data_IF_408904246255
#
_entry.id   IF_408904246255
#
_cell.length_a   1.000
_cell.length_b   1.000
_cell.length_c   1.000
_cell.angle_alpha   90.00
_cell.angle_beta   90.00
_cell.angle_gamma   90.00
#
_symmetry.space_group_name_H-M   'P 1'
#
loop_
_entity.id
_entity.type
_entity.pdbx_description
1 polymer ?
#
# COMPACT_ATOMS: atom_id res chain seq x y z
N UNK A 1 11.23 -22.84 -6.05
CA UNK A 1 11.06 -21.15 -6.46
C UNK A 1 10.29 -20.17 -5.24
N UNK A 2 11.79 -19.20 -5.18
CA UNK A 2 11.49 -18.52 -3.66
C UNK A 2 9.87 -17.40 -4.09
N UNK A 3 9.35 -17.91 -3.00
CA UNK A 3 7.82 -17.50 -3.14
C UNK A 3 8.11 -16.26 -1.92
N UNK A 4 7.54 -14.90 -2.88
CA UNK A 4 7.27 -13.41 -1.91
C UNK A 4 6.36 -13.68 -0.94
N UNK A 5 6.51 -14.00 0.48
CA UNK A 5 6.22 -13.45 1.68
C UNK A 5 5.11 -11.99 1.29
N UNK A 6 3.90 -11.71 1.05
CA UNK A 6 3.05 -10.63 0.83
C UNK A 6 3.28 -10.40 2.22
N UNK A 7 2.64 -11.01 2.91
CA UNK A 7 2.73 -10.83 5.04
C UNK A 7 3.37 -10.27 5.37
N UNK A 8 4.86 -10.15 5.29
CA UNK A 8 6.14 -9.68 5.35
C UNK A 8 5.84 -7.75 5.03
N UNK A 9 5.55 -7.89 3.78
CA UNK A 9 5.00 -6.46 3.10
C UNK A 9 3.48 -5.74 4.06
N UNK A 10 2.86 -6.12 4.67
CA UNK A 10 2.17 -5.89 5.80
C UNK A 10 0.54 -6.34 5.11
N UNK A 11 0.95 -7.08 3.98
CA UNK A 11 -0.32 -7.52 2.99
C UNK A 11 -1.39 -8.59 3.68
N UNK A 12 -2.47 -8.90 2.99
CA UNK A 12 -3.33 -10.34 3.31
C UNK A 12 -2.40 -11.49 2.08
N UNK A 13 -2.58 -12.79 2.77
CA UNK A 13 -1.74 -13.56 1.83
C UNK A 13 -2.82 -13.74 0.62
N UNK A 14 -2.66 -13.40 -0.55
CA UNK A 14 -2.94 -13.49 -1.93
C UNK A 14 -3.14 -14.89 -2.63
N UNK A 15 -3.82 -15.12 -3.51
CA UNK A 15 -3.19 -16.57 -4.04
C UNK A 15 -2.13 -15.70 -5.48
N UNK A 16 -0.96 -16.60 -5.58
CA UNK A 16 0.11 -16.29 -6.68
C UNK A 16 -0.16 -16.50 -7.62
N UNK A 17 -0.25 -15.42 -8.93
CA UNK A 17 -0.87 -15.37 -10.14
C UNK A 17 0.57 -16.20 -10.95
N UNK A 18 0.39 -16.74 -12.10
CA UNK A 18 1.37 -17.54 -12.88
C UNK A 18 2.57 -16.29 -12.90
N UNK A 19 3.04 -15.24 -12.76
CA UNK A 19 4.05 -14.22 -12.64
C UNK A 19 4.09 -14.29 -11.17
N UNK A 20 3.89 -14.83 -10.13
CA UNK A 20 4.05 -15.30 -8.88
C UNK A 20 3.81 -13.79 -8.09
N UNK A 21 3.26 -12.87 -8.81
CA UNK A 21 2.37 -11.75 -8.42
C UNK A 21 0.98 -12.26 -7.73
N UNK A 22 0.71 -11.10 -6.69
CA UNK A 22 -0.75 -11.73 -6.06
C UNK A 22 -2.09 -11.47 -7.29
N UNK A 23 -2.52 -12.55 -7.60
CA UNK A 23 -3.83 -12.52 -8.36
C UNK A 23 -4.54 -11.32 -8.82
N UNK A 24 -4.53 -10.58 -9.72
CA UNK A 24 -4.99 -8.96 -9.79
C UNK A 24 -6.16 -8.75 -9.65
N UNK A 25 -6.90 -9.60 -10.13
CA UNK A 25 -8.58 -9.60 -10.05
C UNK A 25 -8.70 -9.93 -8.41
N UNK A 26 -8.15 -10.59 -7.44
CA UNK A 26 -8.28 -11.11 -6.38
C UNK A 26 -7.90 -9.97 -5.81
N UNK A 27 -7.32 -9.36 -5.87
CA UNK A 27 -6.29 -8.30 -5.19
C UNK A 27 -7.59 -7.03 -5.26
N UNK A 28 -7.89 -6.49 -6.45
CA UNK A 28 -8.83 -5.90 -6.66
C UNK A 28 -10.47 -6.11 -5.87
N UNK A 29 -10.71 -6.83 -6.29
CA UNK A 29 -11.88 -7.44 -5.37
C UNK A 29 -11.59 -7.12 -3.36
N UNK A 30 -10.66 -7.99 -3.25
CA UNK A 30 -10.46 -7.32 -1.74
C UNK A 30 -10.47 -6.02 -1.68
N UNK A 31 -9.75 -5.26 -2.26
CA UNK A 31 -9.56 -3.74 -1.84
C UNK A 31 -11.54 -3.32 -2.29
N UNK A 32 -11.73 -3.72 -3.32
CA UNK A 32 -13.25 -3.33 -3.46
C UNK A 32 -14.49 -3.61 -1.97
N UNK A 33 -14.10 -5.11 -1.20
CA UNK A 33 -14.74 -5.33 -0.58
C UNK A 33 -14.55 -4.40 0.84
N UNK A 34 -13.16 -4.38 1.08
CA UNK A 34 -12.78 -3.58 2.01
C UNK A 34 -13.52 -1.96 2.13
N UNK A 35 -13.30 -1.31 0.61
CA UNK A 35 -13.71 -0.28 0.36
C UNK A 35 -15.58 -0.33 0.48
N UNK A 36 -15.89 -1.27 0.44
CA UNK A 36 -17.53 -1.51 0.70
C UNK A 36 -18.08 -1.42 1.82
N UNK A 37 -17.41 -1.66 2.66
CA UNK A 37 -17.10 -1.63 4.48
C UNK A 37 -17.47 -0.53 4.95
N UNK A 38 -16.94 0.49 4.60
CA UNK A 38 -16.86 2.07 4.90
C UNK A 38 -17.82 2.63 3.76
N UNK A 39 -17.99 2.61 2.25
CA UNK A 39 -18.72 2.92 1.66
C UNK A 39 -19.90 1.96 0.85
N UNK A 40 -20.83 1.38 1.83
CA UNK A 40 -21.36 0.57 0.81
C UNK A 40 -22.09 0.67 -0.14
N UNK A 41 -21.91 1.85 -1.50
CA UNK A 41 -21.85 1.72 -2.77
C UNK A 41 -21.01 1.52 -3.80
N UNK A 42 -20.34 1.03 -3.09
CA UNK A 42 -19.30 0.63 -4.17
C UNK A 42 -19.42 -1.14 -4.26
N UNK A 43 -20.38 -1.36 -5.20
CA UNK A 43 -20.70 -2.38 -5.72
C UNK A 43 -20.31 -2.64 -7.87
N UNK A 44 -20.34 -4.28 -7.83
CA UNK A 44 -19.65 -4.08 -9.34
C UNK A 44 -20.17 -2.91 -10.37
N UNK A 45 -21.65 -2.70 -9.88
CA UNK A 45 -21.79 -1.68 -10.88
C UNK A 45 -21.57 -0.58 -10.52
N UNK A 46 -21.16 -0.13 -9.63
CA UNK A 46 -20.55 1.39 -9.66
C UNK A 46 -19.50 1.28 -10.04
N UNK A 47 -18.41 0.02 -9.95
CA UNK A 47 -16.70 0.28 -10.10
C UNK A 47 -16.54 0.63 -11.74
N UNK A 48 -17.91 -0.62 -12.62
CA UNK A 48 -18.52 -0.92 -13.52
C UNK A 48 -18.45 0.70 -14.60
N UNK A 49 -19.39 1.69 -13.71
CA UNK A 49 -19.54 2.98 -14.23
C UNK A 49 -17.94 3.96 -14.26
N UNK A 50 -17.30 3.79 -13.12
CA UNK A 50 -16.07 4.61 -12.94
C UNK A 50 -15.03 4.19 -13.84
N UNK A 51 -15.24 2.93 -13.96
CA UNK A 51 -14.21 2.22 -15.43
C UNK A 51 -14.68 2.33 -16.74
N UNK A 52 -15.76 2.65 -17.28
CA UNK A 52 -15.98 3.03 -18.03
C UNK A 52 -16.49 1.78 -19.07
N UNK A 53 -16.47 0.47 -18.40
CA UNK A 53 -17.12 -1.02 -18.86
C UNK A 53 -18.14 -1.72 -18.45
N UNK A 54 -18.56 -2.54 -18.33
CA UNK A 54 -19.47 -3.13 -18.12
C UNK A 54 -19.51 -4.02 -16.38
N UNK A 55 -20.74 -4.56 -16.18
CA UNK A 55 -20.84 -5.18 -14.69
C UNK A 55 -20.11 -6.55 -14.85
N UNK A 56 -20.52 -7.08 -15.92
CA UNK A 56 -20.07 -8.64 -16.32
C UNK A 56 -18.37 -8.10 -16.77
N UNK A 57 -17.92 -7.19 -17.24
CA UNK A 57 -16.23 -6.98 -17.37
C UNK A 57 -15.61 -6.99 -15.67
N UNK A 58 -16.41 -6.35 -14.87
CA UNK A 58 -15.94 -6.07 -13.37
C UNK A 58 -15.55 -7.60 -13.21
N UNK A 59 -16.92 -8.51 -12.86
CA UNK A 59 -17.24 -9.45 -12.63
C UNK A 59 -16.01 -10.35 -13.00
N UNK A 60 -15.82 -10.30 -14.38
CA UNK A 60 -14.66 -11.36 -15.28
C UNK A 60 -13.37 -10.67 -14.62
N UNK A 61 -12.90 -9.50 -14.67
CA UNK A 61 -11.89 -8.99 -14.00
C UNK A 61 -11.35 -9.40 -12.72
N UNK A 62 -12.31 -9.25 -11.60
CA UNK A 62 -11.92 -9.57 -10.60
C UNK A 62 -12.19 -11.45 -9.69
N UNK A 63 -12.56 -11.99 -10.86
CA UNK A 63 -12.87 -13.30 -10.59
C UNK A 63 -11.70 -14.54 -11.94
N UNK A 64 -11.19 -13.91 -12.73
CA UNK A 64 -10.67 -14.30 -13.98
C UNK A 64 -9.69 -13.21 -14.53
N UNK A 65 -8.86 -12.85 -13.98
CA UNK A 65 -8.05 -11.68 -14.28
C UNK A 65 -8.26 -11.09 -15.53
N UNK A 66 -9.49 -10.93 -16.03
CA UNK A 66 -9.56 -10.83 -17.59
C UNK A 66 -9.58 -9.16 -17.24
N UNK A 67 -8.77 -8.65 -18.49
CA UNK A 67 -8.30 -7.55 -19.24
C UNK A 67 -7.20 -6.67 -17.83
N UNK A 68 -6.65 -7.43 -17.11
CA UNK A 68 -5.94 -7.37 -15.48
C UNK A 68 -4.09 -7.39 -16.79
N UNK A 69 -4.10 -7.45 -18.13
CA UNK A 69 -2.76 -7.29 -18.89
C UNK A 69 -2.93 -5.69 -19.33
N UNK A 70 -3.54 -5.02 -18.97
CA UNK A 70 -3.47 -3.74 -18.98
C UNK A 70 -3.17 -2.90 -17.82
N UNK A 71 -1.93 -2.04 -18.27
CA UNK A 71 -1.43 -1.32 -17.14
C UNK A 71 -2.31 -0.32 -16.87
N UNK A 72 -3.01 0.23 -17.87
CA UNK A 72 -4.29 1.15 -17.45
C UNK A 72 -5.22 0.69 -16.45
N UNK A 73 -5.39 -0.01 -16.89
CA UNK A 73 -6.61 -0.70 -15.96
C UNK A 73 -6.30 -0.53 -14.11
N UNK A 74 -5.16 -1.56 -14.51
CA UNK A 74 -4.41 -1.79 -13.00
C UNK A 74 -4.60 -0.35 -12.32
N UNK A 75 -3.93 0.74 -13.06
CA UNK A 75 -3.84 1.98 -12.37
C UNK A 75 -4.77 2.76 -12.20
N UNK A 76 -6.04 2.34 -12.69
CA UNK A 76 -7.49 3.08 -12.64
C UNK A 76 -7.89 2.30 -11.31
N UNK A 77 -7.45 0.95 -11.63
CA UNK A 77 -7.78 0.49 -9.73
C UNK A 77 -7.34 1.02 -8.71
N UNK A 78 -5.71 1.09 -8.56
CA UNK A 78 -4.75 1.27 -7.65
C UNK A 78 -5.59 2.76 -7.14
N UNK A 79 -5.91 3.64 -8.01
CA UNK A 79 -6.64 5.12 -7.53
C UNK A 79 -7.71 4.75 -7.45
N UNK A 80 -9.07 4.23 -7.57
CA UNK A 80 -10.10 3.24 -7.19
C UNK A 80 -10.12 3.18 -5.56
N UNK A 81 -9.20 2.43 -5.66
CA UNK A 81 -9.10 1.72 -3.89
C UNK A 81 -8.04 2.03 -3.31
N UNK A 82 -7.14 2.58 -3.49
CA UNK A 82 -5.84 3.13 -2.82
C UNK A 82 -5.11 1.84 -2.96
N UNK A 83 -4.94 0.92 -3.69
CA UNK A 83 -3.91 -0.52 -3.46
C UNK A 83 -2.86 0.04 -3.95
N UNK A 84 -1.65 -0.72 -3.20
CA UNK A 84 -0.24 -0.71 -2.89
C UNK A 84 -0.06 -1.28 -4.50
N UNK A 85 0.55 -0.27 -5.69
CA UNK A 85 1.02 -0.84 -6.73
C UNK A 85 1.73 -1.75 -6.84
N UNK A 86 2.45 -2.33 -5.79
CA UNK A 86 3.56 -3.38 -5.97
C UNK A 86 2.54 -4.51 -6.23
N UNK A 87 1.30 -4.65 -5.65
CA UNK A 87 0.62 -5.94 -5.63
C UNK A 87 -0.29 -5.95 -6.88
N UNK A 88 0.15 -5.16 -8.12
CA UNK A 88 0.09 -4.70 -9.35
C UNK A 88 1.40 -5.23 -9.93
N UNK A 89 1.94 -5.42 -9.50
CA UNK A 89 3.67 -5.41 -10.55
C UNK A 89 3.76 -3.84 -11.16
N UNK A 90 3.10 -2.74 -10.43
CA UNK A 90 3.34 -1.68 -11.14
C UNK A 90 4.48 -0.77 -9.97
N UNK A 91 5.36 0.09 -10.45
CA UNK A 91 6.32 0.92 -10.41
C UNK A 91 6.12 2.16 -9.84
N UNK A 92 4.70 2.71 -10.76
CA UNK A 92 4.32 4.26 -10.76
C UNK A 92 3.10 4.23 -11.28
N UNK A 93 2.20 5.33 -10.59
CA UNK A 93 0.93 5.62 -11.11
C UNK A 93 0.38 5.99 -12.67
N UNK A 94 2.24 6.41 -13.42
CA UNK A 94 2.09 7.49 -14.26
C UNK A 94 3.51 7.10 -14.88
N UNK A 95 3.54 6.92 -16.27
CA UNK A 95 4.92 6.80 -16.80
C UNK A 95 5.72 8.20 -17.30
N UNK A 96 6.75 7.83 -16.25
CA UNK A 96 7.69 8.96 -15.71
C UNK A 96 8.39 9.29 -17.56
N UNK A 97 8.90 8.72 -18.22
CA UNK A 97 9.48 9.09 -20.10
C UNK A 97 8.39 8.58 -20.44
N UNK A 98 8.93 8.93 -21.87
CA UNK A 98 8.23 8.70 -22.78
C UNK A 98 9.28 6.86 -23.61
N UNK A 99 8.50 6.20 -22.77
CA UNK A 99 8.40 4.69 -23.22
C UNK A 99 9.14 4.28 -24.45
N UNK A 100 8.47 4.75 -25.45
CA UNK A 100 8.86 4.21 -27.17
C UNK A 100 10.27 4.78 -27.30
N UNK A 101 10.46 6.26 -27.17
CA UNK A 101 11.70 6.73 -26.93
C UNK A 101 12.78 5.69 -26.06
N UNK A 102 12.38 5.59 -24.95
CA UNK A 102 13.41 4.72 -23.63
C UNK A 102 13.54 3.11 -24.44
N UNK A 103 12.91 3.04 -24.84
CA UNK A 103 12.85 1.28 -25.81
C UNK A 103 13.75 1.57 -27.36
N UNK A 104 13.65 2.40 -28.09
CA UNK A 104 14.56 3.18 -28.92
C UNK A 104 15.54 3.19 -28.85
N UNK A 105 16.22 3.64 -28.02
CA UNK A 105 17.44 4.40 -27.43
C UNK A 105 18.18 3.15 -26.67
N UNK A 106 17.33 2.07 -25.67
CA UNK A 106 18.18 0.67 -25.66
C UNK A 106 18.56 0.06 -26.61
N UNK A 107 17.62 -0.23 -27.31
CA UNK A 107 17.69 -0.98 -28.93
C UNK A 107 18.64 -0.32 -29.56
N UNK A 108 19.03 0.92 -29.78
CA UNK A 108 20.10 1.22 -30.50
C UNK A 108 21.56 1.40 -30.14
N UNK A 109 21.34 1.18 -28.91
CA UNK A 109 22.59 1.08 -28.13
C UNK A 109 23.01 -0.21 -27.88
N UNK A 110 22.64 -1.71 -28.18
CA UNK A 110 22.64 -2.62 -28.62
C UNK A 110 24.01 -3.10 -29.44
N UNK A 111 24.75 -3.77 -29.49
CA UNK A 111 25.86 -4.15 -30.18
C UNK A 111 25.12 -4.04 -31.78
N UNK A 112 26.26 -3.40 -32.65
CA UNK A 112 26.29 -3.63 -34.47
C UNK A 112 26.02 -5.11 -34.63
N UNK A 113 26.00 -6.51 -34.16
CA UNK A 113 25.98 -7.71 -34.25
C UNK A 113 24.60 -8.37 -33.39
N UNK A 114 24.35 -7.19 -32.64
CA UNK A 114 22.89 -7.71 -32.15
C UNK A 114 21.62 -7.89 -32.58
N UNK A 115 20.91 -8.76 -32.88
CA UNK A 115 19.80 -8.93 -33.80
C UNK A 115 18.65 -8.01 -33.29
N UNK A 116 18.68 -7.86 -32.27
CA UNK A 116 17.28 -6.72 -31.51
C UNK A 116 17.96 -5.04 -31.76
N UNK A 117 19.27 -5.17 -32.19
CA UNK A 117 19.61 -3.39 -32.42
C UNK A 117 18.82 -3.15 -33.64
N UNK A 118 18.37 -4.16 -34.12
CA UNK A 118 17.09 -3.75 -35.56
C UNK A 118 15.36 -3.74 -35.40
N UNK A 119 14.73 -2.54 -35.83
CA UNK A 119 13.68 -3.37 -35.95
C UNK A 119 12.63 -4.45 -36.12
N UNK A 120 13.20 -5.14 -36.84
CA UNK A 120 13.31 -5.92 -37.35
C UNK A 120 13.64 -7.26 -36.36
N UNK A 121 14.99 -7.13 -36.16
CA UNK A 121 15.02 -7.66 -35.17
C UNK A 121 14.33 -8.51 -33.61
N UNK A 122 13.93 -7.28 -33.52
CA UNK A 122 13.02 -6.71 -31.75
C UNK A 122 11.59 -7.37 -32.21
N UNK A 123 11.23 -7.21 -33.61
CA UNK A 123 9.68 -7.49 -34.19
C UNK A 123 9.66 -9.35 -34.02
N UNK A 124 10.75 -9.50 -34.72
CA UNK A 124 11.05 -11.07 -34.94
C UNK A 124 10.81 -11.77 -33.42
N UNK A 125 11.87 -10.80 -31.99
CA UNK A 125 11.82 -11.54 -30.89
C UNK A 125 10.54 -11.69 -29.88
N UNK A 126 9.76 -10.52 -30.56
CA UNK A 126 8.43 -10.58 -29.92
C UNK A 126 7.28 -10.77 -30.89
N UNK A 127 7.73 -11.49 -31.76
CA UNK A 127 6.70 -12.63 -32.40
C UNK A 127 5.28 -11.09 -32.79
N UNK A 128 5.89 -10.17 -33.52
CA UNK A 128 4.99 -8.74 -33.97
C UNK A 128 5.94 -8.33 -35.40
N UNK A 129 4.97 -7.72 -36.25
CA UNK A 129 5.52 -6.79 -37.17
C UNK A 129 6.40 -5.72 -36.83
N UNK A 130 7.76 -5.36 -37.53
CA UNK A 130 8.53 -4.19 -37.50
C UNK A 130 7.48 -3.03 -37.71
N UNK A 131 6.31 -2.94 -38.43
CA UNK A 131 5.24 -1.64 -37.94
C UNK A 131 4.69 -1.39 -36.37
N UNK A 132 5.06 -2.41 -35.53
CA UNK A 132 4.06 -2.51 -34.87
C UNK A 132 5.13 -2.27 -33.52
N UNK A 133 6.13 -2.66 -33.92
CA UNK A 133 7.84 -2.05 -33.21
C UNK A 133 7.94 -0.75 -33.40
N UNK A 134 7.88 0.00 -34.91
CA UNK A 134 7.74 1.71 -34.78
C UNK A 134 6.71 1.98 -34.25
N UNK A 135 5.49 1.87 -34.08
CA UNK A 135 4.76 2.20 -33.77
C UNK A 135 4.66 2.80 -32.01
N UNK A 136 5.27 1.11 -31.91
CA UNK A 136 5.97 1.38 -30.28
C UNK A 136 6.69 2.47 -29.89
N UNK A 137 7.71 2.52 -30.80
CA UNK A 137 8.97 3.39 -30.65
C UNK A 137 8.27 4.74 -30.65
N UNK A 138 7.73 5.12 -31.82
CA UNK A 138 7.57 6.65 -31.94
C UNK A 138 5.91 7.12 -31.24
N UNK A 139 5.09 6.28 -31.22
CA UNK A 139 3.57 6.22 -31.06
C UNK A 139 3.12 5.95 -29.42
N UNK A 140 4.11 5.01 -28.14
CA UNK A 140 3.96 4.66 -27.28
C UNK A 140 2.76 3.71 -27.99
N UNK A 141 2.24 2.59 -28.56
CA UNK A 141 1.49 2.29 -29.27
C UNK A 141 1.66 0.51 -28.75
N UNK A 142 0.71 -0.10 -28.21
CA UNK A 142 0.93 -1.44 -27.49
C UNK A 142 1.68 -1.45 -26.03
N UNK A 143 1.92 -0.30 -25.23
CA UNK A 143 2.53 -0.23 -24.24
C UNK A 143 1.80 -0.43 -22.95
N UNK A 144 0.63 -0.72 -23.25
CA UNK A 144 -0.63 -0.57 -22.21
C UNK A 144 -0.50 -2.51 -21.61
N UNK A 145 0.32 -3.31 -22.19
CA UNK A 145 0.57 -4.44 -21.92
C UNK A 145 1.80 -5.29 -20.76
N UNK A 146 1.38 -5.18 -19.15
CA UNK A 146 2.19 -5.49 -18.30
C UNK A 146 3.26 -6.61 -19.19
N UNK A 147 2.82 -8.06 -19.45
CA UNK A 147 3.26 -8.97 -20.21
C UNK A 147 4.67 -8.60 -21.00
N UNK A 148 4.00 -7.53 -22.19
CA UNK A 148 4.88 -7.28 -22.90
C UNK A 148 5.70 -6.14 -22.35
N UNK A 149 5.63 -4.80 -21.70
CA UNK A 149 6.83 -4.61 -21.04
C UNK A 149 7.90 -5.03 -20.09
N UNK A 150 7.43 -6.57 -19.48
CA UNK A 150 8.12 -6.79 -18.63
C UNK A 150 8.86 -7.84 -19.71
N UNK A 151 8.84 -8.21 -21.57
CA UNK A 151 9.44 -9.16 -22.16
C UNK A 151 10.17 -7.97 -22.86
N UNK A 152 10.17 -6.72 -23.13
CA UNK A 152 10.71 -5.10 -23.32
C UNK A 152 11.80 -5.39 -22.40
N UNK A 153 11.83 -5.03 -20.98
CA UNK A 153 12.65 -5.12 -20.06
C UNK A 153 13.99 -6.40 -20.14
N UNK A 154 13.23 -7.52 -20.23
CA UNK A 154 14.64 -8.33 -20.22
C UNK A 154 15.11 -8.41 -21.74
N UNK A 155 14.72 -8.36 -22.86
CA UNK A 155 15.26 -8.54 -24.13
C UNK A 155 16.33 -7.08 -24.03
N UNK A 156 15.66 -5.89 -23.76
CA UNK A 156 16.71 -4.83 -24.37
C UNK A 156 17.47 -4.46 -23.21
N UNK A 157 17.34 -5.28 -21.74
CA UNK A 157 18.23 -4.72 -20.76
C UNK A 157 17.50 -3.76 -20.05
N UNK A 158 16.41 -2.99 -20.10
CA UNK A 158 15.82 -2.21 -19.86
C UNK A 158 15.00 -1.93 -18.06
N UNK A 159 15.84 -1.44 -16.72
CA UNK A 159 15.30 -1.35 -15.97
C UNK A 159 14.06 -1.28 -15.97
N UNK A 160 13.45 -2.69 -15.30
CA UNK A 160 11.99 -3.02 -15.43
C UNK A 160 10.90 -1.21 -14.27
N UNK A 161 11.43 -0.93 -14.01
CA UNK A 161 10.85 0.82 -13.02
C UNK A 161 10.86 1.75 -13.93
N UNK A 162 11.71 1.87 -15.36
CA UNK A 162 11.70 2.73 -16.03
C UNK A 162 10.90 2.81 -17.31
N UNK A 163 9.88 1.33 -17.31
CA UNK A 163 9.09 0.91 -17.81
C UNK A 163 7.70 0.45 -17.31
N UNK A 164 8.03 1.46 -15.54
CA UNK A 164 6.79 1.71 -14.95
C UNK A 164 6.06 0.46 -14.15
N UNK A 165 7.22 -0.39 -14.56
CA UNK A 165 6.99 -1.84 -13.79
C UNK A 165 7.59 -2.25 -12.77
N UNK A 166 7.31 -3.28 -11.95
CA UNK A 166 8.06 -4.36 -10.65
C UNK A 166 8.43 -5.38 -11.20
N UNK A 167 9.54 -6.38 -10.89
CA UNK A 167 9.57 -7.52 -11.12
C UNK A 167 9.76 -8.21 -9.77
N UNK A 168 9.30 -9.71 -9.69
CA UNK A 168 9.72 -10.64 -8.63
C UNK A 168 11.40 -10.60 -7.96
N UNK A 169 12.12 -10.60 -8.62
CA UNK A 169 13.27 -10.38 -8.04
C UNK A 169 13.59 -8.84 -7.45
N UNK A 170 13.05 -8.21 -7.90
CA UNK A 170 13.06 -6.79 -7.43
C UNK A 170 12.33 -6.77 -6.21
N UNK A 171 11.16 -7.65 -6.36
CA UNK A 171 10.37 -7.41 -4.69
C UNK A 171 11.60 -8.05 -3.54
N UNK A 172 11.52 -8.99 -4.44
CA UNK A 172 12.80 -10.43 -3.78
C UNK A 172 13.84 -9.31 -2.92
N UNK A 173 14.28 -8.68 -4.10
CA UNK A 173 15.98 -7.94 -3.31
C UNK A 173 15.51 -6.99 -2.56
N UNK A 174 14.15 -6.04 -2.26
CA UNK A 174 13.43 -5.34 -2.04
C UNK A 174 13.74 -6.04 -0.18
N UNK A 175 12.88 -7.48 -0.53
CA UNK A 175 12.68 -7.94 1.06
C UNK A 175 13.76 -8.31 1.82
N UNK A 176 14.85 -8.90 0.34
CA UNK A 176 16.45 -9.42 1.33
C UNK A 176 17.35 -8.16 1.65
N UNK A 177 16.85 -6.65 1.41
CA UNK A 177 17.43 -5.78 1.53
C UNK A 177 16.79 -5.21 2.79
N UNK A 178 15.77 -5.50 2.97
CA UNK A 178 14.96 -4.61 4.39
C UNK A 178 15.77 -6.48 5.48
N UNK A 179 15.97 -7.74 4.92
CA UNK A 179 16.25 -8.80 5.85
C UNK A 179 17.95 -8.08 6.03
N UNK A 180 18.26 -7.74 5.08
CA UNK A 180 19.97 -7.71 5.16
C UNK A 180 20.52 -6.45 5.96
N UNK A 181 19.80 -5.55 5.61
CA UNK A 181 19.71 -4.68 6.50
C UNK A 181 18.93 -4.85 8.63
N UNK A 182 18.12 -5.54 8.22
CA UNK A 182 18.00 -5.94 9.51
C UNK A 182 19.37 -6.75 10.00
N UNK A 183 19.88 -7.78 9.27
CA UNK A 183 20.54 -8.75 9.72
C UNK A 183 22.09 -8.12 10.41
N UNK A 184 22.30 -6.64 9.27
CA UNK A 184 23.51 -6.33 9.55
C UNK A 184 23.19 -4.88 10.82
N UNK A 185 22.11 -4.67 10.80
CA UNK A 185 21.80 -3.51 11.96
C UNK A 185 21.53 -5.05 13.26
N UNK A 186 21.39 -6.38 13.34
CA UNK A 186 21.78 -7.38 14.30
C UNK A 186 23.52 -7.23 14.70
N UNK A 187 24.17 -7.70 12.95
CA UNK A 187 25.53 -7.69 13.76
C UNK A 187 26.24 -6.87 13.65
N UNK A 188 25.47 -5.24 13.87
CA UNK A 188 25.95 -3.97 14.54
C UNK A 188 25.76 -3.74 15.92
N UNK A 189 25.02 -4.88 16.83
CA UNK A 189 24.54 -4.71 17.75
C UNK A 189 25.67 -5.15 18.81
N UNK A 190 27.14 -3.92 18.41
CA UNK A 190 27.97 -3.72 19.75
C UNK A 190 27.36 -2.32 20.06
N UNK A 191 26.51 -1.36 19.40
CA UNK A 191 25.77 -0.27 19.50
C UNK A 191 24.27 -0.15 19.90
N UNK A 192 24.16 -0.28 21.04
CA UNK A 192 22.98 0.08 21.14
C UNK A 192 22.31 1.32 20.67
N UNK A 193 21.44 0.77 19.96
CA UNK A 193 20.66 2.15 19.41
C UNK A 193 19.48 2.10 20.25
N UNK A 194 19.81 3.30 21.37
CA UNK A 194 18.81 4.03 21.93
C UNK A 194 17.33 4.03 21.58
N UNK A 195 16.64 3.49 20.88
CA UNK A 195 15.28 4.22 20.43
C UNK A 195 15.02 5.06 22.19
N UNK A 196 14.83 6.14 22.27
CA UNK A 196 14.03 6.71 23.27
C UNK A 196 12.76 6.99 22.98
N UNK A 197 11.97 5.37 23.36
CA UNK A 197 10.34 6.02 23.75
C UNK A 197 10.12 6.63 24.74
N UNK A 198 10.73 7.42 25.57
CA UNK A 198 10.60 8.00 26.60
C UNK A 198 10.14 9.34 25.11
N UNK A 199 11.37 10.11 24.69
CA UNK A 199 11.12 11.15 24.43
C UNK A 199 10.01 11.38 23.14
N UNK A 200 9.59 10.69 22.81
CA UNK A 200 8.22 10.16 21.89
C UNK A 200 6.66 10.48 23.24
N UNK A 201 6.89 10.23 23.97
CA UNK A 201 5.99 9.85 25.42
C UNK A 201 6.10 11.62 25.74
N UNK A 202 6.73 12.04 26.04
CA UNK A 202 7.05 13.62 26.57
C UNK A 202 6.72 14.63 25.25
N UNK A 203 6.76 14.39 24.21
CA UNK A 203 6.38 14.83 23.19
C UNK A 203 5.04 14.86 22.77
N UNK A 204 4.65 13.54 22.81
CA UNK A 204 2.96 13.32 22.76
C UNK A 204 2.40 13.97 24.03
N UNK A 205 2.71 13.86 24.97
CA UNK A 205 2.04 15.15 26.04
C UNK A 205 2.44 16.27 25.67
N UNK A 206 3.39 16.91 25.53
CA UNK A 206 3.75 18.31 25.06
C UNK A 206 2.68 18.44 23.98
N UNK A 207 2.11 17.82 23.14
CA UNK A 207 1.07 18.13 21.90
C UNK A 207 -0.14 17.81 22.38
N UNK A 208 -0.55 17.40 23.07
CA UNK A 208 -1.54 16.81 23.88
C UNK A 208 -2.20 18.74 24.93
N UNK A 209 -1.33 19.09 25.48
CA UNK A 209 -1.14 20.16 26.10
C UNK A 209 -1.31 21.47 25.58
N UNK A 210 -0.47 21.54 24.05
CA UNK A 210 -0.85 22.52 23.52
C UNK A 210 -1.92 22.53 22.87
N UNK A 211 -2.16 21.62 22.13
CA UNK A 211 -3.56 20.99 21.07
C UNK A 211 -4.87 21.78 22.22
N UNK A 212 -4.80 21.81 23.66
CA UNK A 212 -6.08 22.68 24.32
C UNK A 212 -5.67 23.69 24.44
N UNK A 213 -4.79 24.94 24.01
CA UNK A 213 -3.90 26.01 24.36
C UNK A 213 -3.57 27.19 23.01
N UNK A 214 -3.96 26.14 22.23
CA UNK A 214 -3.29 26.93 20.85
C UNK A 214 -3.94 26.66 19.30
N UNK A 215 -3.39 27.49 18.06
CA UNK A 215 -3.77 26.94 16.69
C UNK A 215 -3.05 25.50 16.12
N UNK A 216 -4.07 24.37 15.34
CA UNK A 216 -3.50 23.39 14.88
C UNK A 216 -2.77 23.03 14.08
N UNK A 217 -2.56 23.67 13.04
CA UNK A 217 -1.74 23.82 12.22
C UNK A 217 -0.08 23.25 12.11
N UNK A 218 0.68 23.74 12.78
CA UNK A 218 1.59 23.12 13.24
C UNK A 218 2.05 21.51 13.87
N UNK A 219 0.84 21.57 14.32
CA UNK A 219 1.03 20.08 15.65
C UNK A 219 0.61 19.19 14.72
N UNK A 220 -0.12 19.46 13.39
CA UNK A 220 -0.16 18.18 12.23
C UNK A 220 1.23 17.42 11.85
N UNK A 221 1.69 18.79 11.26
CA UNK A 221 3.16 18.25 10.75
C UNK A 221 4.22 17.25 11.49
N UNK A 222 4.29 18.04 12.99
CA UNK A 222 4.57 16.86 13.65
C UNK A 222 4.27 15.59 13.89
N UNK A 223 3.38 15.47 14.24
CA UNK A 223 2.35 14.00 14.51
C UNK A 223 2.71 13.43 13.60
N UNK A 224 2.83 13.67 12.31
CA UNK A 224 2.99 12.79 11.08
C UNK A 224 4.12 12.67 10.96
N UNK A 225 5.66 13.77 11.22
CA UNK A 225 6.42 13.11 11.37
C UNK A 225 6.98 12.13 11.94
N UNK A 226 6.34 11.79 13.49
CA UNK A 226 6.13 11.14 14.62
C UNK A 226 5.91 9.67 13.86
N UNK A 227 4.73 10.09 13.83
CA UNK A 227 4.35 8.40 13.13
C UNK A 227 5.09 7.83 11.76
N UNK A 228 5.27 8.61 11.09
CA UNK A 228 6.53 8.26 10.15
C UNK A 228 7.92 7.55 10.98
N UNK A 229 8.01 8.34 12.05
CA UNK A 229 9.21 7.74 12.77
C UNK A 229 8.69 6.50 13.29
N UNK A 230 8.02 6.30 14.24
CA UNK A 230 7.58 5.02 14.82
C UNK A 230 7.62 4.06 13.70
N UNK A 231 6.66 3.80 13.06
CA UNK A 231 6.41 3.21 11.74
C UNK A 231 7.92 2.59 10.81
N UNK A 232 8.72 3.42 10.95
CA UNK A 232 10.41 2.94 10.47
C UNK A 232 10.63 2.17 11.24
N UNK A 233 10.22 2.42 12.64
CA UNK A 233 11.22 2.12 13.78
C UNK A 233 10.78 0.42 13.79
N UNK A 234 9.80 0.24 13.47
CA UNK A 234 9.11 -0.81 13.92
C UNK A 234 9.35 -2.27 13.46
N UNK A 235 9.80 -2.17 12.60
CA UNK A 235 10.41 -3.54 11.55
C UNK A 235 11.52 -3.87 12.23
N UNK A 236 12.69 -3.19 13.14
CA UNK A 236 13.68 -3.51 13.59
C UNK A 236 13.61 -3.48 15.24
N UNK A 237 12.50 -3.67 16.08
CA UNK A 237 12.20 -3.42 17.46
C UNK A 237 11.62 -5.02 17.71
N UNK A 238 11.61 -6.07 18.24
CA UNK A 238 11.10 -7.08 18.42
C UNK A 238 10.58 -7.40 20.12
N UNK A 239 9.52 -8.19 20.79
CA UNK A 239 9.16 -8.86 21.72
C UNK A 239 8.69 -7.58 22.42
N UNK A 240 9.23 -7.03 23.56
CA UNK A 240 8.36 -6.39 24.14
C UNK A 240 8.19 -4.45 23.91
N UNK A 241 9.68 -4.69 23.83
CA UNK A 241 9.64 -3.06 23.29
C UNK A 241 9.03 -2.83 21.88
N UNK A 242 8.88 -3.77 20.83
CA UNK A 242 8.12 -3.77 19.77
C UNK A 242 6.21 -3.43 20.49
N UNK A 243 6.04 -4.44 20.89
CA UNK A 243 4.52 -3.84 21.51
C UNK A 243 4.63 -2.18 22.01
N UNK A 244 5.41 -2.05 22.90
CA UNK A 244 5.38 -0.59 23.31
C UNK A 244 5.26 0.65 22.59
N UNK A 245 5.87 0.35 21.14
CA UNK A 245 6.28 1.38 20.21
C UNK A 245 4.96 1.11 19.41
N UNK A 246 4.51 0.03 19.07
CA UNK A 246 3.09 0.11 18.57
C UNK A 246 2.30 0.64 19.44
N UNK A 247 1.94 0.42 20.68
CA UNK A 247 1.33 1.43 22.27
C UNK A 247 1.80 2.66 21.57
N UNK A 248 2.83 3.09 21.55
CA UNK A 248 3.05 4.83 21.42
C UNK A 248 2.47 5.32 19.73
N UNK A 249 2.68 4.63 19.05
CA UNK A 249 2.32 4.65 17.22
C UNK A 249 0.88 4.55 17.04
N UNK A 250 0.02 3.99 17.85
CA UNK A 250 -1.11 4.09 17.92
C UNK A 250 -2.33 5.75 18.83
N UNK A 251 -1.31 5.56 20.07
CA UNK A 251 -1.45 7.17 20.25
C UNK A 251 -1.28 8.33 20.05
N UNK A 252 -0.40 8.28 18.68
CA UNK A 252 0.03 9.36 17.64
C UNK A 252 -1.37 9.17 16.80
N UNK A 253 -1.91 8.05 16.07
CA UNK A 253 -2.81 7.78 15.08
C UNK A 253 -4.08 8.69 15.77
N UNK A 254 -4.06 7.93 17.18
CA UNK A 254 -5.29 8.77 18.43
C UNK A 254 -5.11 10.00 18.53
N UNK A 255 -4.46 10.55 18.35
CA UNK A 255 -4.03 12.73 18.91
C UNK A 255 -4.12 12.63 17.06
N UNK A 256 -4.00 12.34 16.39
CA UNK A 256 -3.93 13.38 14.96
C UNK A 256 -5.48 12.72 14.30
N UNK A 257 -6.30 12.17 14.70
CA UNK A 257 -7.90 11.92 14.44
C UNK A 257 -8.51 12.97 15.42
N UNK A 258 -8.14 13.24 16.40
CA UNK A 258 -9.02 14.60 17.34
C UNK A 258 -8.36 15.89 16.96
N UNK A 259 -7.70 15.73 16.30
CA UNK A 259 -7.36 17.34 15.69
C UNK A 259 -8.01 17.16 14.47
N UNK A 260 -8.27 16.07 13.80
CA UNK A 260 -9.39 15.72 12.41
C UNK A 260 -10.45 16.48 13.05
N UNK A 261 -11.26 15.70 14.29
CA UNK A 261 -12.32 16.02 14.40
C UNK A 261 -12.48 17.29 14.85
N UNK A 262 -11.77 17.71 15.47
CA UNK A 262 -12.06 19.79 15.64
C UNK A 262 -12.20 20.43 14.46
N UNK A 263 -11.50 19.78 13.26
CA UNK A 263 -11.29 20.55 11.98
C UNK A 263 -12.52 20.27 11.40
N UNK A 264 -13.44 19.36 11.60
CA UNK A 264 -14.94 19.01 11.29
C UNK A 264 -14.42 17.70 10.16
N UNK A 265 -13.51 17.29 10.12
CA UNK A 265 -12.70 16.20 9.00
C UNK A 265 -13.08 15.21 9.42
N UNK A 266 -14.49 14.80 9.60
CA UNK A 266 -14.90 12.77 10.81
C UNK A 266 -14.23 12.00 9.60
N UNK A 267 -14.39 11.87 8.62
CA UNK A 267 -13.88 10.79 7.60
C UNK A 267 -12.57 10.66 7.66
N UNK A 268 -11.41 11.60 7.76
CA UNK A 268 -10.47 11.25 7.92
C UNK A 268 -10.16 11.01 8.87
N UNK A 269 -10.78 11.53 10.13
CA UNK A 269 -10.36 10.97 11.85
C UNK A 269 -10.75 9.74 11.91
N UNK A 270 -11.92 9.03 11.36
CA UNK A 270 -12.36 7.68 11.30
C UNK A 270 -11.09 6.96 10.38
N UNK A 271 -10.63 6.93 9.35
CA UNK A 271 -9.65 6.22 9.02
C UNK A 271 -8.32 6.37 9.61
N UNK A 272 -8.25 7.64 10.18
CA UNK A 272 -6.61 7.28 11.31
C UNK A 272 -6.77 6.67 12.10
N UNK A 273 -8.25 6.54 13.15
CA UNK A 273 -8.29 5.94 13.98
C UNK A 273 -8.65 4.25 13.71
N UNK A 274 -8.76 3.83 12.84
CA UNK A 274 -9.02 2.08 11.96
C UNK A 274 -7.38 1.94 11.86
N UNK A 275 -6.60 2.78 11.40
CA UNK A 275 -5.23 2.15 11.34
C UNK A 275 -4.98 1.97 12.67
N UNK A 276 -5.02 3.16 14.10
CA UNK A 276 -5.00 2.69 15.32
C UNK A 276 -5.77 1.69 15.66
N UNK A 277 -6.64 1.09 15.32
CA UNK A 277 -7.20 -0.17 15.83
C UNK A 277 -6.21 -1.16 15.06
N UNK A 278 -6.11 -1.44 14.20
CA UNK A 278 -5.05 -2.83 13.58
C UNK A 278 -3.29 -2.57 14.54
N UNK A 279 -2.95 -1.63 14.76
CA UNK A 279 -1.47 -1.65 15.52
C UNK A 279 -2.09 -1.58 17.14
N UNK A 280 -2.87 -1.65 17.63
CA UNK A 280 -3.60 -2.01 19.37
C UNK A 280 -3.84 -3.45 18.96
N UNK A 281 -4.53 -4.21 18.42
CA UNK A 281 -4.50 -5.34 17.92
C UNK A 281 -3.02 -6.47 17.52
N UNK A 282 -2.47 -5.83 17.26
CA UNK A 282 -1.02 -6.32 16.65
C UNK A 282 -0.06 -6.32 17.64
N UNK A 283 -0.63 -4.99 19.13
CA UNK A 283 0.45 -4.75 20.28
C UNK A 283 -0.34 -5.46 21.07
N UNK A 284 -1.38 -6.73 21.34
CA UNK A 284 -2.03 -7.58 22.09
C UNK A 284 -2.76 -6.38 23.08
N UNK A 285 -3.04 -5.19 23.14
CA UNK A 285 -3.26 -4.19 24.26
C UNK A 285 -4.90 -4.42 23.98
N UNK A 286 -5.68 -4.65 24.69
CA UNK A 286 -6.46 -4.55 24.85
C UNK A 286 -7.85 -3.80 25.58
N UNK A 287 -7.05 -2.53 26.29
CA UNK A 287 -7.42 -1.36 26.71
C UNK A 287 -7.11 -0.10 25.94
N UNK A 288 -6.00 -0.36 25.28
CA UNK A 288 -6.10 0.46 24.10
C UNK A 288 -7.20 0.47 22.57
N UNK A 289 -7.44 -0.73 22.25
CA UNK A 289 -8.29 -1.21 21.14
C UNK A 289 -9.36 -0.61 22.02
N UNK A 290 -9.90 -0.99 23.03
CA UNK A 290 -11.48 -0.72 23.45
C UNK A 290 -11.22 0.92 23.49
N UNK A 291 -9.91 1.75 24.03
CA UNK A 291 -10.27 3.42 23.98
C UNK A 291 -10.17 3.78 22.34
N UNK A 292 -9.83 3.34 21.52
CA UNK A 292 -10.00 3.44 20.08
C UNK A 292 -11.08 3.34 19.33
N UNK A 293 -12.00 2.03 19.59
CA UNK A 293 -13.12 1.59 19.21
C UNK A 293 -14.23 2.79 19.91
N UNK A 294 -13.86 3.37 21.42
CA UNK A 294 -15.02 4.18 22.00
C UNK A 294 -14.86 5.76 20.89
N UNK A 295 -13.77 5.91 20.90
CA UNK A 295 -13.46 7.40 19.82
C UNK A 295 -13.95 7.18 18.21
N UNK A 296 -13.49 5.89 18.01
CA UNK A 296 -14.36 5.67 16.02
C UNK A 296 -16.05 5.96 16.96
N UNK A 297 -16.75 5.41 17.71
CA UNK A 297 -18.10 5.39 18.11
C UNK A 297 -18.70 6.91 18.51
N UNK A 298 -18.21 7.25 19.15
CA UNK A 298 -17.99 9.00 19.45
C UNK A 298 -18.01 9.86 18.49
N UNK A 299 -17.14 9.61 17.17
CA UNK A 299 -17.13 10.10 15.84
C UNK A 299 -18.07 10.25 14.82
N UNK A 300 -18.31 8.52 14.91
CA UNK A 300 -19.68 8.47 14.31
C UNK A 300 -20.76 8.96 14.68
N UNK A 301 -21.27 9.14 16.42
CA UNK A 301 -22.12 9.36 16.19
C UNK A 301 -22.72 11.19 16.20
N UNK A 302 -21.15 11.61 16.16
CA UNK A 302 -21.21 12.74 15.85
C UNK A 302 -21.10 13.44 14.42
N UNK A 303 -21.32 12.63 13.49
CA UNK A 303 -21.28 12.49 11.93
C UNK A 303 -22.76 11.91 11.79
N UNK A 304 -23.34 11.46 12.39
CA UNK A 304 -24.90 10.89 12.49
C UNK A 304 -25.31 9.88 12.51
N UNK A 305 -24.26 8.69 12.67
CA UNK A 305 -24.38 7.42 12.21
C UNK A 305 -24.41 6.47 13.75
N UNK A 306 -25.97 6.63 13.94
CA UNK A 306 -26.14 6.39 15.14
C UNK A 306 -26.14 4.54 15.87
N UNK A 307 -26.53 3.60 14.60
CA UNK A 307 -26.17 2.29 14.25
C UNK A 307 -24.77 2.09 14.20
N UNK A 308 -24.19 2.52 13.54
CA UNK A 308 -22.43 2.20 13.76
C UNK A 308 -21.78 2.98 14.72
N UNK A 309 -22.21 3.75 15.66
CA UNK A 309 -21.78 4.16 16.87
C UNK A 309 -22.11 3.10 18.09
N UNK A 310 -23.05 2.75 17.84
CA UNK A 310 -23.35 2.08 19.19
C UNK A 310 -22.82 0.48 18.89
N UNK A 311 -22.59 -0.08 17.72
CA UNK A 311 -21.61 -1.53 17.27
C UNK A 311 -20.35 -1.40 17.36
N UNK A 312 -19.51 0.18 17.41
CA UNK A 312 -18.54 -0.02 17.60
C UNK A 312 -18.16 0.49 19.51
N UNK A 313 -19.19 1.29 20.19
CA UNK A 313 -19.16 1.23 21.36
C UNK A 313 -19.44 -0.29 22.21
N UNK A 314 -20.28 -0.87 21.83
CA UNK A 314 -20.51 -2.49 22.15
C UNK A 314 -19.40 -3.12 21.98
N UNK A 315 -18.27 -3.15 20.76
CA UNK A 315 -17.24 -3.99 20.66
C UNK A 315 -16.49 -3.31 21.52
N UNK A 316 -16.37 -1.75 21.84
CA UNK A 316 -15.36 -1.36 22.72
C UNK A 316 -15.83 -2.43 24.29
N UNK A 317 -16.63 -2.45 24.77
CA UNK A 317 -17.06 -3.19 25.91
C UNK A 317 -16.90 -4.26 26.22
N UNK A 318 -17.50 -4.95 25.18
CA UNK A 318 -16.74 -6.44 25.33
C UNK A 318 -15.00 -6.77 25.35
N UNK A 319 -14.23 -5.85 24.51
CA UNK A 319 -12.79 -5.79 25.00
C UNK A 319 -12.39 -5.44 26.19
N UNK A 320 -13.12 -4.31 27.25
CA UNK A 320 -12.45 -4.01 28.21
C UNK A 320 -13.15 -5.20 29.57
N UNK A 321 -13.89 -5.72 28.99
CA UNK A 321 -14.36 -6.91 29.64
C UNK A 321 -13.26 -8.07 30.09
N UNK A 322 -13.19 -8.57 28.87
CA UNK A 322 -12.10 -9.79 28.50
C UNK A 322 -10.93 -9.54 29.59
N UNK A 323 -10.63 -8.52 29.90
CA UNK A 323 -9.33 -8.07 30.27
C UNK A 323 -9.28 -7.81 31.84
N UNK A 324 -10.37 -8.13 32.47
CA UNK A 324 -11.34 -8.13 33.81
C UNK A 324 -11.26 -9.45 34.24
N UNK A 325 -11.30 -10.68 33.39
CA UNK A 325 -11.31 -12.05 33.90
C UNK A 325 -10.02 -12.96 33.55
N UNK A 326 -8.97 -11.89 33.81
CA UNK A 326 -7.64 -12.42 33.53
C UNK A 326 -6.73 -12.20 34.95
N UNK A 327 -7.55 -11.80 35.79
CA UNK A 327 -6.43 -11.45 37.24
C UNK A 327 -7.31 -12.20 38.28
#
# INVERSE_FOLDING_TARGET
MEQVDWAHFGFPSFEAGEDGFPRPGEVARWYRALKKQTEATWTQRRLARELGITEKSVWATENRDVGLDSIALRRKLARCFNIPLILFGLASLEDEANLGQTIKQCRKAKSKTDPLRTQAGLAWALGITEKAVRDMENHNKGLDSITRRRVLAHLLTIPPAALGIVTLEEVLRQQQKVATTRALAVASTGKKVTFDLAAYNDRLKTIWNRYRSSTTQDLLAQITADIVSLSAVLPYVDGGDEAEVRDMLCRYHQLYAHILRDQGRYDAAIAELEKATVVAERSQNPRLLAVTLLWIGNLLRDRGDVILAQSKIEAARGNSTGANQKR
#
